data_IF_921101536855
#
_entry.id   IF_921101536855
#
_cell.length_a   1.000
_cell.length_b   1.000
_cell.length_c   1.000
_cell.angle_alpha   90.00
_cell.angle_beta   90.00
_cell.angle_gamma   90.00
#
_symmetry.space_group_name_H-M   'P 1'
#
loop_
_entity.id
_entity.type
_entity.pdbx_description
1 polymer ?
#
# COMPACT_ATOMS: atom_id res chain seq x y z
N UNK A 1 51.50 -4.76 5.70
CA UNK A 1 51.43 -5.94 7.21
C UNK A 1 52.98 -6.78 7.28
N UNK A 2 53.32 -6.71 8.37
CA UNK A 2 54.85 -7.79 8.74
C UNK A 2 54.21 -9.07 9.00
N UNK A 3 54.81 -9.87 8.03
CA UNK A 3 54.01 -11.54 8.14
C UNK A 3 54.73 -11.63 9.59
N UNK A 4 53.56 -12.27 10.66
CA UNK A 4 53.73 -12.73 11.88
C UNK A 4 55.49 -13.68 11.88
N UNK A 5 56.10 -13.11 12.43
CA UNK A 5 57.64 -13.80 12.81
C UNK A 5 57.19 -15.15 13.57
N UNK A 6 56.78 -15.83 14.36
CA UNK A 6 56.57 -17.01 14.64
C UNK A 6 55.28 -17.77 14.60
N UNK A 7 55.60 -18.85 14.35
CA UNK A 7 54.30 -19.75 14.40
C UNK A 7 53.13 -19.55 15.71
N UNK A 8 52.36 -19.50 15.20
CA UNK A 8 51.33 -19.35 16.82
C UNK A 8 50.65 -20.97 17.07
N UNK A 9 51.50 -21.85 16.79
CA UNK A 9 51.19 -23.34 17.35
C UNK A 9 52.85 -23.92 18.26
N UNK A 10 53.12 -23.70 17.51
CA UNK A 10 54.91 -24.03 18.27
C UNK A 10 55.74 -23.39 18.83
N UNK A 11 55.37 -21.98 18.48
CA UNK A 11 56.09 -20.94 19.18
C UNK A 11 57.40 -20.46 17.64
N UNK A 12 57.87 -21.38 17.27
CA UNK A 12 59.38 -20.87 16.35
C UNK A 12 59.07 -20.35 15.29
N UNK A 13 59.76 -19.47 15.17
CA UNK A 13 60.53 -18.20 14.56
C UNK A 13 60.04 -18.66 12.71
N UNK A 14 59.57 -18.47 11.77
CA UNK A 14 59.79 -18.73 10.59
C UNK A 14 61.05 -18.29 9.98
N UNK A 15 61.27 -18.83 8.80
CA UNK A 15 62.16 -18.17 8.06
C UNK A 15 61.73 -17.48 6.98
N UNK A 16 62.34 -16.18 6.66
CA UNK A 16 61.92 -15.41 5.73
C UNK A 16 61.09 -15.82 4.39
N UNK A 17 61.56 -16.97 4.00
CA UNK A 17 61.05 -17.52 2.51
C UNK A 17 60.30 -18.59 2.72
N UNK A 18 59.95 -19.20 4.22
CA UNK A 18 59.28 -20.56 4.59
C UNK A 18 57.80 -20.00 4.35
N UNK A 19 56.93 -20.88 3.59
CA UNK A 19 55.50 -20.81 3.91
C UNK A 19 54.96 -21.84 4.67
N UNK A 20 55.99 -22.58 5.23
CA UNK A 20 55.17 -23.69 6.58
C UNK A 20 56.21 -23.92 7.79
N UNK A 21 55.70 -23.73 8.58
CA UNK A 21 56.40 -24.06 9.97
C UNK A 21 57.62 -25.55 9.99
N UNK A 22 58.45 -25.35 10.10
CA UNK A 22 59.69 -26.56 9.70
C UNK A 22 59.33 -27.23 11.37
N UNK A 23 58.88 -26.94 12.24
CA UNK A 23 58.81 -27.28 13.30
C UNK A 23 57.73 -28.16 13.06
N UNK A 24 56.41 -28.12 13.07
CA UNK A 24 55.42 -28.55 13.39
C UNK A 24 54.17 -28.67 11.47
N UNK A 25 54.64 -27.93 10.63
CA UNK A 25 54.42 -28.35 9.59
C UNK A 25 53.21 -27.52 9.46
N UNK A 26 52.75 -26.88 9.98
CA UNK A 26 51.91 -26.01 9.91
C UNK A 26 51.92 -24.86 8.46
N UNK A 27 51.37 -24.63 7.80
CA UNK A 27 51.20 -23.44 7.05
C UNK A 27 51.17 -22.14 7.73
N UNK A 28 52.26 -20.98 6.85
CA UNK A 28 51.84 -19.83 7.65
C UNK A 28 51.00 -18.71 7.08
N UNK A 29 49.66 -18.43 7.86
CA UNK A 29 48.92 -17.50 7.97
C UNK A 29 49.06 -16.32 7.27
N UNK A 30 49.37 -16.64 5.97
CA UNK A 30 49.69 -14.50 5.34
C UNK A 30 48.79 -14.00 4.36
N UNK A 31 48.09 -14.64 3.34
CA UNK A 31 47.25 -14.03 2.59
C UNK A 31 45.96 -15.08 2.60
N UNK A 32 45.67 -16.14 2.67
CA UNK A 32 44.47 -17.18 2.03
C UNK A 32 43.35 -17.22 3.30
N UNK A 33 43.85 -17.13 4.66
CA UNK A 33 42.89 -16.80 5.42
C UNK A 33 42.32 -15.20 5.02
N UNK A 34 43.42 -14.27 4.92
CA UNK A 34 42.38 -13.06 4.84
C UNK A 34 41.75 -12.57 3.48
N UNK A 35 41.87 -13.80 2.09
CA UNK A 35 40.93 -13.88 0.58
C UNK A 35 39.89 -14.51 0.87
N UNK A 36 39.65 -15.40 1.90
CA UNK A 36 38.66 -16.67 2.77
C UNK A 36 38.11 -15.06 2.98
N UNK A 37 38.09 -14.63 4.12
CA UNK A 37 37.42 -13.49 5.05
C UNK A 37 36.93 -12.06 4.23
N UNK A 38 37.89 -11.57 3.32
CA UNK A 38 37.31 -10.70 2.08
C UNK A 38 36.32 -11.50 1.20
N UNK A 39 36.19 -13.28 0.90
CA UNK A 39 35.45 -13.39 -0.51
C UNK A 39 33.91 -13.85 0.63
N UNK A 40 34.05 -14.54 2.27
CA UNK A 40 33.08 -14.23 3.20
C UNK A 40 32.42 -12.81 3.09
N UNK A 41 32.92 -11.78 3.06
CA UNK A 41 32.65 -10.34 3.30
C UNK A 41 31.58 -10.18 2.04
N UNK A 42 32.38 -10.07 0.67
CA UNK A 42 31.78 -9.66 -0.57
C UNK A 42 30.61 -10.83 -0.63
N UNK A 43 30.72 -12.23 -0.03
CA UNK A 43 29.41 -12.86 -0.47
C UNK A 43 28.20 -12.29 0.34
N UNK A 44 28.54 -12.46 1.43
CA UNK A 44 27.31 -11.84 2.35
C UNK A 44 26.91 -10.15 2.00
N UNK A 45 27.76 -9.36 2.27
CA UNK A 45 27.09 -7.98 1.24
C UNK A 45 26.53 -8.62 -0.15
N UNK A 46 26.94 -8.98 -1.04
CA UNK A 46 26.53 -9.07 -2.56
C UNK A 46 24.40 -9.69 -2.16
N UNK A 47 24.75 -10.83 -0.87
CA UNK A 47 23.33 -11.51 -0.42
C UNK A 47 22.78 -10.49 0.29
N UNK A 48 22.75 -9.35 1.01
CA UNK A 48 21.99 -8.89 1.98
C UNK A 48 21.93 -7.90 1.09
N UNK A 49 22.45 -6.92 -0.25
CA UNK A 49 22.24 -5.99 -0.97
C UNK A 49 21.09 -6.61 -2.11
N UNK A 50 21.06 -8.28 -2.71
CA UNK A 50 20.55 -8.84 -3.55
C UNK A 50 19.11 -9.01 -2.79
N UNK A 51 18.73 -9.27 -1.35
CA UNK A 51 18.10 -9.45 -0.32
C UNK A 51 17.05 -7.81 -0.36
N UNK A 52 17.89 -7.13 -0.30
CA UNK A 52 16.95 -5.66 -0.40
C UNK A 52 16.63 -5.28 -1.35
N UNK A 53 17.10 -4.94 -2.31
CA UNK A 53 16.72 -5.24 -3.84
C UNK A 53 15.34 -5.94 -3.83
N UNK A 54 15.58 -7.20 -3.79
CA UNK A 54 14.45 -7.95 -3.91
C UNK A 54 13.15 -7.28 -3.62
N UNK A 55 13.16 -7.29 -1.79
CA UNK A 55 11.89 -6.55 -0.86
C UNK A 55 11.44 -5.56 -1.79
N UNK A 56 12.41 -4.62 -1.99
CA UNK A 56 11.93 -3.24 -2.66
C UNK A 56 10.74 -3.01 -3.99
N UNK A 57 12.01 -4.00 -4.74
CA UNK A 57 11.46 -4.81 -6.21
C UNK A 57 9.58 -5.65 -5.70
N UNK A 58 9.43 -6.23 -4.98
CA UNK A 58 8.37 -6.93 -4.35
C UNK A 58 7.09 -5.47 -3.52
N UNK A 59 7.74 -4.89 -2.85
CA UNK A 59 6.87 -3.80 -2.64
C UNK A 59 6.62 -2.89 -3.86
N UNK A 60 7.42 -2.06 -4.60
CA UNK A 60 7.04 -1.41 -6.28
C UNK A 60 6.33 -2.35 -6.88
N UNK A 61 6.33 -3.44 -7.07
CA UNK A 61 5.36 -4.47 -7.39
C UNK A 61 3.23 -4.65 -7.35
N UNK A 62 3.72 -4.90 -5.32
CA UNK A 62 2.54 -4.32 -4.56
C UNK A 62 1.76 -2.94 -5.24
N UNK A 63 2.57 -2.31 -5.31
CA UNK A 63 2.20 -0.64 -5.62
C UNK A 63 1.71 -0.45 -7.03
N UNK A 64 2.13 -1.03 -7.74
CA UNK A 64 2.10 -1.42 -9.03
C UNK A 64 0.37 -1.87 -9.58
N UNK A 65 0.64 -2.51 -8.82
CA UNK A 65 -1.15 -3.71 -9.22
C UNK A 65 -2.31 -3.17 -8.36
N UNK A 66 -1.84 -2.26 -7.24
CA UNK A 66 -2.52 -1.81 -6.69
C UNK A 66 -3.22 -0.46 -7.25
N UNK A 67 -2.29 0.50 -7.86
CA UNK A 67 -2.70 1.78 -8.72
C UNK A 67 -3.67 1.29 -10.15
N UNK A 68 -2.90 0.57 -10.89
CA UNK A 68 -3.77 -0.24 -12.15
C UNK A 68 -4.99 -0.70 -11.13
N UNK A 69 -5.54 -1.18 -10.28
CA UNK A 69 -6.38 -1.24 -9.54
C UNK A 69 -7.53 -0.24 -9.84
N UNK A 70 -6.65 0.45 -8.92
CA UNK A 70 -7.72 1.95 -8.77
C UNK A 70 -7.70 2.66 -9.81
N UNK A 71 -7.01 2.62 -10.78
CA UNK A 71 -7.02 2.95 -12.07
C UNK A 71 -8.38 2.75 -13.21
N UNK A 72 -8.68 1.65 -13.02
CA UNK A 72 -9.91 0.77 -13.50
C UNK A 72 -10.89 0.88 -13.26
N UNK A 73 -11.26 1.30 -11.77
CA UNK A 73 -12.29 1.53 -10.59
C UNK A 73 -12.45 3.03 -11.26
N UNK A 74 -11.58 3.70 -11.38
CA UNK A 74 -12.01 5.05 -12.20
C UNK A 74 -12.01 5.17 -13.30
N UNK A 75 -11.70 4.45 -14.17
CA UNK A 75 -12.10 3.89 -15.66
C UNK A 75 -14.05 3.92 -15.78
N UNK A 76 -13.89 2.77 -14.91
CA UNK A 76 -15.53 1.90 -14.81
C UNK A 76 -16.49 3.45 -14.10
N UNK A 77 -16.10 3.83 -13.00
CA UNK A 77 -16.65 4.93 -12.61
C UNK A 77 -17.30 6.49 -13.79
N UNK A 78 -16.42 6.56 -14.26
CA UNK A 78 -16.19 7.23 -15.59
C UNK A 78 -17.28 7.03 -16.76
N UNK A 79 -16.62 5.55 -16.84
CA UNK A 79 -17.87 4.88 -17.85
C UNK A 79 -19.23 5.01 -17.70
N UNK A 80 -19.50 4.84 -16.62
CA UNK A 80 -21.21 4.75 -16.04
C UNK A 80 -21.49 6.51 -15.78
N UNK A 81 -20.50 7.39 -15.59
CA UNK A 81 -20.97 8.76 -15.58
C UNK A 81 -21.73 9.27 -16.83
N UNK A 82 -20.27 8.57 -17.73
CA UNK A 82 -20.73 9.11 -19.25
C UNK A 82 -22.22 8.26 -19.89
N UNK A 83 -22.43 6.88 -19.47
CA UNK A 83 -23.87 6.38 -19.74
C UNK A 83 -25.01 7.49 -19.00
N UNK A 84 -24.73 7.66 -18.05
CA UNK A 84 -25.98 8.41 -17.73
C UNK A 84 -26.12 9.91 -17.95
N UNK A 85 -25.12 10.54 -18.52
CA UNK A 85 -24.94 11.42 -19.27
C UNK A 85 -25.75 11.64 -20.95
N UNK A 86 -25.39 10.49 -21.60
CA UNK A 86 -26.24 10.02 -22.71
C UNK A 86 -27.66 9.69 -22.08
N UNK A 87 -27.77 9.11 -20.99
CA UNK A 87 -29.69 8.74 -20.85
C UNK A 87 -30.25 10.41 -20.66
N UNK A 88 -29.05 11.31 -19.92
CA UNK A 88 -30.27 12.78 -19.80
C UNK A 88 -30.04 13.22 -20.91
N UNK A 89 -29.47 13.30 -21.71
CA UNK A 89 -29.05 14.24 -23.29
C UNK A 89 -30.67 13.62 -23.92
N UNK A 90 -30.53 12.07 -24.52
CA UNK A 90 -31.47 11.53 -24.73
C UNK A 90 -32.91 11.57 -24.13
N UNK A 91 -33.53 12.37 -22.87
CA UNK A 91 -34.36 12.49 -22.01
C UNK A 91 -35.04 13.95 -22.62
N UNK A 92 -33.42 14.79 -22.48
CA UNK A 92 -33.37 16.45 -22.93
C UNK A 92 -33.89 16.18 -24.69
N UNK A 93 -33.80 15.53 -25.33
CA UNK A 93 -34.32 15.69 -26.62
C UNK A 93 -35.84 15.06 -27.08
N UNK A 94 -36.15 13.97 -26.03
CA UNK A 94 -37.53 13.55 -26.43
C UNK A 94 -38.43 14.94 -25.32
N UNK A 95 -37.88 15.49 -24.56
CA UNK A 95 -38.76 16.41 -23.91
C UNK A 95 -39.14 17.60 -24.87
N UNK A 96 -37.56 18.10 -25.56
CA UNK A 96 -37.62 19.14 -26.23
C UNK A 96 -38.88 19.09 -27.74
N UNK A 97 -38.78 17.55 -28.29
CA UNK A 97 -39.61 16.86 -29.18
C UNK A 97 -40.93 17.04 -28.33
N UNK A 98 -41.40 16.64 -27.35
CA UNK A 98 -42.79 16.46 -26.91
C UNK A 98 -43.38 17.87 -26.70
N UNK A 99 -42.19 18.58 -26.33
CA UNK A 99 -43.14 20.60 -26.30
C UNK A 99 -42.85 21.04 -27.41
N UNK A 100 -41.80 20.32 -28.69
CA UNK A 100 -42.55 20.77 -30.11
C UNK A 100 -43.64 20.40 -30.82
N UNK A 101 -43.98 19.43 -30.09
CA UNK A 101 -45.32 18.62 -30.49
C UNK A 101 -46.61 19.54 -30.08
N UNK A 102 -46.58 20.00 -28.94
CA UNK A 102 -47.22 20.64 -27.78
C UNK A 102 -47.43 21.87 -28.33
N UNK A 103 -46.45 22.69 -28.75
CA UNK A 103 -46.48 23.84 -29.52
C UNK A 103 -47.14 23.71 -30.71
N UNK A 104 -46.86 22.89 -31.56
CA UNK A 104 -47.39 22.57 -32.96
C UNK A 104 -49.29 22.87 -32.79
N UNK A 105 -49.09 21.86 -31.83
CA UNK A 105 -50.81 21.53 -32.07
C UNK A 105 -51.80 23.05 -31.55
N UNK A 106 -50.60 23.35 -30.56
CA UNK A 106 -51.63 24.93 -30.03
C UNK A 106 -51.29 25.92 -31.05
N UNK A 107 -50.39 26.41 -31.46
CA UNK A 107 -50.34 27.03 -33.09
C UNK A 107 -51.56 26.82 -34.11
N UNK A 108 -52.20 26.20 -34.45
CA UNK A 108 -52.97 26.23 -35.12
C UNK A 108 -54.51 26.13 -34.29
N UNK A 109 -55.00 27.12 -34.24
CA UNK A 109 -56.16 27.17 -33.75
C UNK A 109 -57.33 27.21 -34.41
N UNK A 110 -58.33 26.66 -34.61
CA UNK A 110 -59.35 25.92 -34.94
C UNK A 110 -60.18 26.38 -33.82
N UNK A 111 -61.61 27.39 -34.07
CA UNK A 111 -62.62 27.34 -33.07
C UNK A 111 -62.73 26.34 -32.14
N UNK A 112 -62.30 26.60 -30.95
CA UNK A 112 -61.70 25.27 -29.48
C UNK A 112 -63.51 25.30 -28.96
N UNK A 113 -64.01 24.15 -29.09
CA UNK A 113 -64.90 23.51 -28.55
C UNK A 113 -64.32 23.31 -26.99
N UNK A 114 -65.44 23.17 -25.68
CA UNK A 114 -64.92 23.47 -24.57
C UNK A 114 -64.15 22.11 -24.29
N UNK A 115 -64.80 20.70 -25.06
CA UNK A 115 -64.67 19.80 -24.70
C UNK A 115 -63.10 19.40 -25.09
N UNK A 116 -62.60 19.76 -26.17
CA UNK A 116 -60.79 20.25 -26.99
C UNK A 116 -60.35 20.17 -25.95
N UNK A 117 -60.55 21.13 -25.25
CA UNK A 117 -59.86 22.01 -23.76
C UNK A 117 -59.95 21.05 -22.84
N UNK A 118 -61.15 20.36 -22.20
CA UNK A 118 -60.54 19.46 -21.21
C UNK A 118 -59.97 17.49 -21.79
N UNK A 119 -59.77 17.76 -23.13
CA UNK A 119 -58.72 16.67 -23.86
C UNK A 119 -57.89 16.96 -23.91
N UNK A 120 -57.30 18.19 -23.69
CA UNK A 120 -55.94 18.61 -23.65
C UNK A 120 -55.58 18.57 -22.21
N UNK A 121 -56.50 19.31 -21.45
CA UNK A 121 -55.95 18.79 -19.89
C UNK A 121 -55.77 17.54 -19.17
N UNK A 122 -56.44 16.52 -19.95
CA UNK A 122 -56.52 15.50 -19.37
C UNK A 122 -55.11 14.64 -19.94
N UNK A 123 -54.73 15.31 -21.33
CA UNK A 123 -53.58 14.66 -21.82
C UNK A 123 -52.34 15.10 -21.06
N UNK A 124 -52.76 16.60 -20.85
CA UNK A 124 -51.39 17.02 -20.02
C UNK A 124 -51.31 16.63 -18.81
N UNK A 125 -52.37 16.15 -17.91
CA UNK A 125 -52.09 15.49 -16.76
C UNK A 125 -51.77 14.04 -16.79
N UNK A 126 -52.08 13.06 -18.04
CA UNK A 126 -51.36 12.37 -17.83
C UNK A 126 -50.02 11.98 -18.30
N UNK A 127 -49.56 13.06 -18.89
CA UNK A 127 -48.20 12.96 -19.28
C UNK A 127 -47.28 13.74 -17.94
N UNK A 128 -48.05 14.50 -17.14
CA UNK A 128 -47.68 14.70 -15.73
C UNK A 128 -47.11 13.72 -15.22
N UNK A 129 -48.06 12.58 -14.85
CA UNK A 129 -48.04 12.06 -14.41
C UNK A 129 -47.32 10.37 -14.59
N UNK A 130 -46.93 10.74 -16.03
CA UNK A 130 -45.97 9.33 -16.28
C UNK A 130 -44.38 9.86 -16.21
N UNK A 131 -44.36 11.38 -16.55
CA UNK A 131 -42.71 12.16 -16.01
C UNK A 131 -42.83 12.17 -14.72
N UNK A 132 -43.66 11.92 -13.23
CA UNK A 132 -43.56 11.76 -12.23
C UNK A 132 -42.96 10.26 -11.92
N UNK A 133 -44.01 9.63 -12.13
CA UNK A 133 -43.61 7.86 -12.22
C UNK A 133 -41.76 7.90 -12.30
N UNK A 134 -41.28 8.49 -13.69
CA UNK A 134 -40.02 7.98 -14.19
C UNK A 134 -38.85 8.83 -13.15
N UNK A 135 -39.42 9.99 -12.72
CA UNK A 135 -38.67 10.35 -11.60
C UNK A 135 -38.12 9.69 -10.37
N UNK A 136 -39.75 9.37 -9.88
CA UNK A 136 -39.78 8.68 -8.33
C UNK A 136 -38.59 7.04 -8.37
N UNK A 137 -38.65 5.99 -9.79
CA UNK A 137 -37.86 5.32 -9.94
C UNK A 137 -36.66 5.72 -9.79
N UNK A 138 -36.35 6.91 -10.57
CA UNK A 138 -34.84 7.25 -10.04
C UNK A 138 -34.52 8.00 -8.56
N UNK A 139 -35.22 8.53 -8.51
CA UNK A 139 -35.10 8.69 -6.85
C UNK A 139 -34.85 7.43 -5.97
N UNK A 140 -35.48 6.43 -6.03
CA UNK A 140 -35.64 5.87 -5.55
C UNK A 140 -34.25 5.13 -5.60
N UNK A 141 -33.45 4.93 -6.89
CA UNK A 141 -32.14 4.10 -7.06
C UNK A 141 -31.08 5.31 -6.81
N UNK A 142 -31.25 6.67 -6.44
CA UNK A 142 -30.34 7.61 -6.34
C UNK A 142 -30.09 7.49 -4.34
N UNK A 143 -31.45 6.63 -3.75
CA UNK A 143 -31.12 6.53 -2.59
C UNK A 143 -30.03 5.39 -1.96
N UNK A 144 -30.61 4.14 -2.91
CA UNK A 144 -29.67 2.72 -2.88
C UNK A 144 -28.57 3.10 -3.17
N UNK A 145 -27.52 3.91 -4.17
CA UNK A 145 -26.67 4.27 -4.34
C UNK A 145 -25.89 5.30 -2.80
N UNK A 146 -26.93 5.93 -2.51
CA UNK A 146 -26.74 7.31 -1.10
C UNK A 146 -25.96 6.25 -0.18
N UNK A 147 -27.02 5.33 0.12
CA UNK A 147 -26.53 4.11 0.92
C UNK A 147 -25.56 3.35 0.84
N UNK A 148 -25.13 2.79 -0.22
CA UNK A 148 -24.06 1.87 -0.65
C UNK A 148 -22.90 3.01 -0.55
N UNK A 149 -22.79 4.23 -0.95
CA UNK A 149 -21.48 5.08 -0.49
C UNK A 149 -21.39 5.14 1.04
N UNK A 150 -22.23 5.65 1.87
CA UNK A 150 -22.26 5.85 3.35
C UNK A 150 -21.62 4.47 3.72
N UNK A 151 -22.10 3.53 3.51
CA UNK A 151 -21.30 2.11 3.63
C UNK A 151 -19.88 2.36 3.33
N UNK A 152 -19.30 2.21 2.16
CA UNK A 152 -18.10 2.30 1.89
C UNK A 152 -17.38 3.42 2.51
N UNK A 153 -17.92 4.39 3.04
CA UNK A 153 -17.31 5.55 3.62
C UNK A 153 -16.90 5.10 5.07
N UNK A 154 -18.30 4.00 5.98
CA UNK A 154 -18.09 3.48 7.53
C UNK A 154 -17.20 2.74 7.25
N UNK A 155 -17.15 1.98 6.32
CA UNK A 155 -15.98 0.96 6.57
C UNK A 155 -14.65 1.74 6.01
N UNK A 156 -14.64 2.74 5.10
CA UNK A 156 -13.20 3.16 5.22
C UNK A 156 -12.46 3.77 6.59
N UNK A 157 -13.82 4.82 7.31
CA UNK A 157 -13.21 4.98 8.59
C UNK A 157 -12.96 3.89 9.34
N UNK A 158 -13.33 2.84 9.43
CA UNK A 158 -13.01 1.41 10.27
C UNK A 158 -11.76 1.42 9.72
N UNK A 159 -11.19 1.12 8.75
CA UNK A 159 -10.17 0.18 7.87
C UNK A 159 -8.65 1.82 8.53
N UNK A 160 -8.97 2.93 8.71
CA UNK A 160 -8.15 4.23 8.61
C UNK A 160 -8.38 4.14 10.69
N UNK A 161 -9.10 3.29 11.55
CA UNK A 161 -9.08 3.32 12.72
C UNK A 161 -8.04 2.15 13.09
N UNK A 162 -8.07 1.34 12.04
CA UNK A 162 -7.25 -0.04 12.69
C UNK A 162 -6.00 0.42 12.08
N UNK A 163 -5.62 1.36 11.21
CA UNK A 163 -4.22 1.45 10.82
C UNK A 163 -3.51 2.58 11.41
N UNK A 164 -4.60 3.60 12.67
CA UNK A 164 -4.27 4.24 13.44
C UNK A 164 -3.96 3.42 15.01
N UNK A 165 -4.12 2.56 15.14
CA UNK A 165 -4.04 1.74 16.05
C UNK A 165 -2.87 1.10 15.77
N UNK A 166 -2.32 0.66 14.57
CA UNK A 166 -1.00 -0.22 14.13
C UNK A 166 -0.08 0.92 14.74
N UNK A 167 -0.17 1.73 14.22
CA UNK A 167 0.94 2.82 14.19
C UNK A 167 1.13 3.09 15.52
N UNK A 168 0.03 3.03 16.25
CA UNK A 168 0.35 3.34 18.01
C UNK A 168 1.23 2.04 18.89
N UNK A 169 0.81 0.95 17.97
CA UNK A 169 1.66 -0.38 18.62
C UNK A 169 2.89 0.40 17.72
N UNK A 170 3.20 0.51 16.75
CA UNK A 170 4.58 0.46 16.41
C UNK A 170 5.29 1.27 16.86
N UNK A 171 4.89 2.65 17.27
CA UNK A 171 5.85 4.00 18.18
C UNK A 171 5.51 3.13 19.66
N UNK A 172 4.41 2.25 20.26
CA UNK A 172 4.78 1.90 21.49
C UNK A 172 6.55 0.63 21.73
N UNK A 173 6.55 -0.18 20.32
CA UNK A 173 7.59 -0.85 20.57
C UNK A 173 8.89 0.05 20.58
N UNK A 174 8.75 1.08 19.48
CA UNK A 174 9.87 2.11 19.72
C UNK A 174 10.12 2.85 19.97
N UNK A 175 9.28 3.25 21.73
CA UNK A 175 9.92 3.53 22.39
C UNK A 175 10.35 3.04 23.58
N UNK A 176 9.47 1.52 23.42
CA UNK A 176 10.36 0.18 24.00
C UNK A 176 11.89 0.11 23.71
N UNK A 177 11.99 -0.12 22.81
CA UNK A 177 13.56 -0.24 22.00
C UNK A 177 14.21 1.08 22.16
N UNK A 178 13.77 2.21 22.56
CA UNK A 178 14.96 3.02 22.70
C UNK A 178 15.33 2.73 24.42
N UNK A 179 14.47 2.28 25.35
CA UNK A 179 14.91 2.37 26.36
C UNK A 179 16.03 0.99 26.71
N UNK A 180 16.94 1.12 26.80
CA UNK A 180 17.91 0.10 26.92
C UNK A 180 17.33 -0.95 27.53
N UNK A 181 17.15 -2.14 27.43
CA UNK A 181 16.61 -3.26 28.84
C UNK A 181 17.89 -3.43 29.62
N UNK A 182 19.14 -3.43 29.57
CA UNK A 182 20.40 -3.23 31.10
C UNK A 182 20.08 -1.83 30.63
N UNK A 183 19.56 -1.38 32.05
CA UNK A 183 19.94 -0.74 32.87
C UNK A 183 21.57 -1.27 33.65
N UNK A 184 22.91 -0.97 32.77
CA UNK A 184 23.90 -0.87 33.38
C UNK A 184 24.37 -0.83 35.11
N UNK A 185 23.64 -1.30 35.86
CA UNK A 185 23.62 -1.49 37.27
C UNK A 185 25.39 -1.90 36.87
N UNK A 186 25.78 -0.83 37.34
CA UNK A 186 27.43 -0.58 37.34
C UNK A 186 27.68 -1.53 38.65
N UNK A 187 28.53 -2.49 38.46
CA UNK A 187 29.08 -3.66 39.51
C UNK A 187 29.65 -2.86 40.59
N UNK A 188 28.68 -3.23 41.54
CA UNK A 188 29.26 -2.21 43.06
C UNK A 188 30.70 -3.14 43.42
N UNK A 189 31.37 -2.88 43.26
CA UNK A 189 32.86 -3.74 43.23
C UNK A 189 32.48 -3.72 45.06
N UNK A 190 32.31 -4.83 46.00
CA UNK A 190 32.73 -4.57 46.97
C UNK A 190 34.04 -4.17 47.36
N UNK A 191 33.74 -3.21 48.46
CA UNK A 191 34.80 -2.45 48.92
C UNK A 191 35.88 -2.88 49.13
N UNK A 192 36.70 -2.40 48.60
CA UNK A 192 38.51 -2.52 49.12
C UNK A 192 38.76 -0.98 50.08
N UNK A 193 38.62 -1.40 51.45
CA UNK A 193 38.43 0.32 52.10
C UNK A 193 40.58 -0.08 52.03
N UNK A 194 41.27 1.03 52.08
CA UNK A 194 42.43 1.35 51.88
C UNK A 194 42.15 1.81 53.69
N UNK A 195 43.25 0.94 54.31
CA UNK A 195 43.39 1.59 55.86
C UNK A 195 44.87 2.74 55.95
N UNK A 196 43.95 3.98 56.43
CA UNK A 196 45.16 5.02 56.76
C UNK A 196 44.10 6.49 56.90
N UNK A 197 43.85 6.53 58.52
CA UNK A 197 44.56 7.14 59.48
C UNK A 197 45.39 8.62 59.23
N UNK A 198 45.14 9.41 59.93
CA UNK A 198 45.08 10.96 59.98
C UNK A 198 45.00 11.64 59.53
N UNK A 199 43.91 12.29 58.95
CA UNK A 199 44.10 14.44 59.55
C UNK A 199 42.33 14.18 60.40
N UNK A 200 42.81 15.77 61.68
CA UNK A 200 41.40 16.21 62.46
C UNK A 200 41.02 16.91 61.54
N UNK A 201 39.84 18.01 62.14
CA UNK A 201 38.28 18.36 61.33
C UNK A 201 38.40 19.73 61.20
N UNK A 202 38.25 20.15 60.06
CA UNK A 202 36.83 21.72 60.40
C UNK A 202 35.71 21.25 58.80
N UNK A 203 34.33 22.09 59.39
CA UNK A 203 33.46 22.32 58.28
C UNK A 203 32.02 21.87 58.23
N UNK A 204 31.17 22.66 58.74
CA UNK A 204 29.61 23.27 59.01
C UNK A 204 29.13 22.89 57.37
N UNK A 205 28.14 22.18 57.09
CA UNK A 205 26.80 22.94 56.50
C UNK A 205 25.92 21.34 56.34
N UNK A 206 25.26 21.08 56.41
CA UNK A 206 23.47 21.30 56.98
C UNK A 206 22.74 21.47 55.20
N UNK A 207 21.78 20.68 55.25
CA UNK A 207 21.17 20.05 54.15
C UNK A 207 20.12 19.13 54.17
N UNK A 208 19.03 19.37 55.02
CA UNK A 208 17.95 18.20 54.70
C UNK A 208 17.23 18.75 53.29
N UNK A 209 17.11 17.24 52.85
CA UNK A 209 15.93 16.82 52.46
C UNK A 209 15.51 15.38 52.26
N UNK A 210 14.13 15.11 53.09
CA UNK A 210 13.55 14.20 53.17
C UNK A 210 12.93 13.87 51.46
N UNK A 211 13.04 12.80 51.34
CA UNK A 211 11.73 12.55 50.14
C UNK A 211 11.23 10.81 50.39
N UNK A 212 10.02 10.02 50.71
CA UNK A 212 9.52 9.20 51.25
C UNK A 212 10.06 8.02 49.43
N UNK A 213 10.23 6.77 50.00
CA UNK A 213 10.31 6.23 48.88
C UNK A 213 8.78 5.15 49.26
N UNK A 214 7.92 5.37 47.89
CA UNK A 214 6.82 4.69 48.00
C UNK A 214 7.09 3.66 46.88
N UNK A 215 7.00 2.18 47.74
CA UNK A 215 7.24 1.11 46.83
C UNK A 215 6.53 0.67 45.84
N UNK A 216 6.83 0.83 44.86
CA UNK A 216 5.36 -0.09 43.40
C UNK A 216 5.31 -1.77 43.15
N UNK A 217 5.18 -2.66 43.37
CA UNK A 217 4.90 -4.18 43.12
C UNK A 217 5.23 -4.36 41.85
N UNK A 218 6.38 -5.18 41.28
CA UNK A 218 6.76 -5.48 40.19
C UNK A 218 6.10 -6.78 40.41
N UNK A 219 4.99 -6.58 39.15
CA UNK A 219 4.24 -8.71 38.78
C UNK A 219 4.68 -9.32 38.12
N UNK A 220 5.01 -10.66 39.14
CA UNK A 220 5.70 -11.77 38.63
C UNK A 220 5.00 -12.44 37.59
N UNK A 221 6.14 -12.52 36.55
CA UNK A 221 5.60 -13.33 35.13
C UNK A 221 5.66 -14.42 35.48
N UNK A 222 4.90 -15.31 35.23
CA UNK A 222 4.29 -16.89 35.36
C UNK A 222 4.93 -17.55 33.72
N UNK A 223 5.40 -18.25 33.77
CA UNK A 223 5.60 -19.49 32.16
C UNK A 223 4.47 -20.06 31.90
N UNK A 224 3.54 -19.65 31.22
CA UNK A 224 2.53 -20.75 30.64
C UNK A 224 2.74 -20.91 29.56
N UNK A 225 2.89 -22.67 28.98
CA UNK A 225 3.41 -23.19 28.51
C UNK A 225 2.10 -23.67 27.12
N UNK A 226 2.57 -24.16 26.32
CA UNK A 226 1.58 -25.63 25.18
C UNK A 226 1.03 -24.33 23.56
N UNK A 227 2.30 -24.14 22.84
CA UNK A 227 1.38 -24.52 21.40
C UNK A 227 1.16 -26.05 21.09
N UNK A 228 0.43 -26.29 20.34
CA UNK A 228 0.00 -27.90 19.78
C UNK A 228 1.31 -27.78 18.16
N UNK A 229 1.89 -28.93 18.38
CA UNK A 229 3.05 -29.43 17.35
C UNK A 229 2.04 -30.10 16.19
N UNK A 230 1.83 -29.37 15.05
CA UNK A 230 1.72 -31.00 13.84
C UNK A 230 2.91 -31.37 13.22
N UNK A 231 2.83 -32.30 13.59
CA UNK A 231 4.99 -33.29 12.75
C UNK A 231 4.29 -32.93 11.36
N UNK A 232 5.17 -32.94 10.60
CA UNK A 232 5.62 -33.85 9.10
C UNK A 232 4.87 -33.97 8.11
N UNK A 233 5.35 -33.01 6.95
CA UNK A 233 5.89 -34.07 5.51
C UNK A 233 6.88 -33.74 4.82
N UNK A 234 7.93 -35.17 4.94
CA UNK A 234 8.93 -34.91 4.10
C UNK A 234 9.28 -34.03 3.13
N UNK A 235 10.53 -33.29 2.75
CA UNK A 235 11.31 -33.51 1.57
C UNK A 235 10.35 -33.28 0.14
N UNK A 236 10.76 -32.39 -0.17
CA UNK A 236 11.51 -32.22 -1.42
C UNK A 236 11.64 -30.49 -1.84
N UNK A 237 13.32 -30.28 -2.29
CA UNK A 237 14.00 -29.09 -2.97
C UNK A 237 13.69 -28.62 -4.12
N UNK A 238 13.97 -27.99 -4.73
CA UNK A 238 13.34 -26.44 -4.65
C UNK A 238 12.62 -25.90 -6.02
N UNK A 239 11.79 -24.99 -6.07
CA UNK A 239 11.49 -23.88 -6.79
C UNK A 239 11.55 -24.12 -8.06
N UNK A 240 11.12 -24.94 -8.85
CA UNK A 240 10.51 -24.85 -10.41
C UNK A 240 9.74 -23.09 -10.64
N UNK A 241 10.92 -22.41 -11.16
CA UNK A 241 10.05 -20.95 -11.96
C UNK A 241 8.87 -22.23 -12.99
N UNK A 242 7.58 -22.61 -13.12
CA UNK A 242 6.57 -23.03 -13.80
C UNK A 242 6.26 -21.50 -14.21
N UNK A 243 6.33 -21.07 -15.49
CA UNK A 243 5.52 -20.30 -16.18
C UNK A 243 3.86 -20.43 -15.71
N UNK A 244 3.46 -19.62 -14.85
CA UNK A 244 2.07 -19.83 -14.60
C UNK A 244 1.30 -19.11 -16.10
N UNK A 245 0.74 -20.24 -17.11
CA UNK A 245 -0.38 -19.51 -17.65
C UNK A 245 -1.68 -18.28 -17.40
N UNK A 246 -1.41 -17.64 -17.62
CA UNK A 246 -2.34 -16.43 -17.32
C UNK A 246 -3.73 -16.79 -17.68
N UNK A 247 -4.32 -16.86 -16.90
CA UNK A 247 -6.14 -17.21 -17.05
C UNK A 247 -6.55 -16.02 -18.05
N UNK A 248 -6.41 -16.18 -19.51
CA UNK A 248 -7.09 -15.41 -21.02
C UNK A 248 -8.45 -14.96 -20.25
N UNK A 249 -8.42 -13.06 -20.04
CA UNK A 249 -9.59 -13.12 -19.77
C UNK A 249 -10.91 -13.89 -20.69
N UNK A 250 -11.92 -13.90 -19.77
CA UNK A 250 -12.90 -14.66 -20.24
C UNK A 250 -13.88 -13.47 -20.92
N UNK A 251 -13.95 -13.12 -22.51
CA UNK A 251 -14.82 -12.37 -23.10
C UNK A 251 -16.13 -12.45 -22.52
N UNK A 252 -16.55 -11.15 -22.14
CA UNK A 252 -17.93 -11.30 -21.85
C UNK A 252 -18.29 -11.02 -23.03
N UNK A 253 -20.04 -11.59 -23.18
CA UNK A 253 -20.76 -11.35 -24.83
C UNK A 253 -21.27 -9.91 -24.38
N UNK A 254 -20.55 -8.90 -25.10
CA UNK A 254 -21.35 -7.82 -25.75
C UNK A 254 -22.45 -8.42 -26.48
N UNK A 255 -23.65 -8.79 -26.05
CA UNK A 255 -24.78 -8.62 -26.75
C UNK A 255 -25.30 -7.45 -26.60
N UNK A 256 -24.83 -6.41 -27.53
CA UNK A 256 -25.36 -5.30 -27.88
C UNK A 256 -26.45 -5.35 -28.61
N UNK A 257 -27.84 -5.19 -28.32
CA UNK A 257 -28.55 -5.30 -28.91
C UNK A 257 -29.17 -4.72 -30.92
N UNK A 258 -29.34 -5.34 -31.30
CA UNK A 258 -28.87 -4.31 -32.58
C UNK A 258 -30.41 -4.06 -32.98
N UNK A 259 -30.79 -3.14 -33.30
CA UNK A 259 -31.38 -1.69 -33.82
C UNK A 259 -31.51 -2.57 -35.34
N UNK A 260 -32.77 -2.97 -35.49
CA UNK A 260 -32.47 -3.16 -36.84
C UNK A 260 -32.76 -1.87 -38.33
N UNK A 261 -31.76 -1.70 -39.04
CA UNK A 261 -31.65 -1.20 -40.29
C UNK A 261 -31.47 0.21 -40.40
N UNK A 262 -29.67 0.37 -40.66
CA UNK A 262 -28.83 1.59 -41.76
C UNK A 262 -28.46 1.05 -41.90
N UNK A 263 -28.42 1.15 -43.24
CA UNK A 263 -27.64 0.44 -44.52
C UNK A 263 -25.96 1.42 -44.31
N UNK A 264 -24.63 0.54 -44.38
CA UNK A 264 -23.50 1.26 -44.66
C UNK A 264 -22.82 1.46 -45.73
N UNK A 265 -23.52 1.91 -46.62
CA UNK A 265 -22.54 2.72 -47.60
C UNK A 265 -23.13 4.17 -47.93
N UNK A 266 -22.44 4.73 -47.29
CA UNK A 266 -21.94 6.13 -47.21
C UNK A 266 -20.71 6.77 -46.22
N UNK A 267 -19.54 6.00 -46.10
CA UNK A 267 -18.92 6.29 -45.60
C UNK A 267 -18.10 7.50 -45.91
N UNK A 268 -18.00 8.77 -46.06
CA UNK A 268 -17.43 9.41 -46.88
C UNK A 268 -15.75 10.00 -46.01
N UNK A 269 -15.00 10.08 -46.65
CA UNK A 269 -13.05 10.01 -46.50
C UNK A 269 -13.44 11.23 -46.09
N UNK A 270 -13.73 11.76 -44.67
CA UNK A 270 -13.01 13.29 -44.09
C UNK A 270 -11.81 13.09 -43.57
N UNK A 271 -10.52 13.55 -44.91
CA UNK A 271 -9.58 13.44 -44.46
C UNK A 271 -8.83 14.82 -43.30
N UNK A 272 -8.72 14.21 -41.83
CA UNK A 272 -8.27 15.05 -41.21
C UNK A 272 -6.55 15.70 -41.65
N UNK A 273 -6.38 16.91 -42.07
CA UNK A 273 -5.32 17.46 -42.21
C UNK A 273 -4.87 17.83 -41.03
N UNK A 274 -3.70 17.77 -39.94
CA UNK A 274 -3.33 18.40 -39.15
C UNK A 274 -2.37 19.57 -39.79
N UNK A 275 -2.28 20.24 -38.98
CA UNK A 275 -1.47 21.84 -39.82
C UNK A 275 0.14 21.22 -39.11
N UNK A 276 1.18 21.57 -39.24
CA UNK A 276 2.16 21.66 -39.27
C UNK A 276 2.86 22.61 -38.23
N UNK A 277 3.41 22.42 -37.16
CA UNK A 277 3.63 23.24 -35.53
C UNK A 277 4.66 24.11 -36.03
N UNK A 278 4.42 25.03 -35.48
CA UNK A 278 6.07 26.28 -35.08
C UNK A 278 7.22 25.69 -35.24
N UNK A 279 8.06 25.55 -35.92
CA UNK A 279 9.07 25.57 -35.48
C UNK A 279 10.11 26.45 -34.53
N UNK A 280 10.47 26.13 -33.55
CA UNK A 280 10.86 27.22 -32.52
C UNK A 280 12.83 27.21 -32.82
N UNK A 281 13.13 28.80 -33.46
CA UNK A 281 14.32 29.19 -33.44
C UNK A 281 14.87 28.65 -32.13
N UNK A 282 16.44 28.33 -32.58
CA UNK A 282 17.39 28.52 -31.60
C UNK A 282 18.08 29.60 -31.95
N UNK A 283 18.20 30.33 -30.36
CA UNK A 283 19.43 31.48 -30.41
C UNK A 283 20.32 31.01 -28.63
#
# INVERSE_FOLDING_TARGET
MERPAQCPTCGNIYMADSDFCRHCGRKRDTFDDFREFCTEIISAASENLCNYYEREIQHLTKDLVTCRTQLGRCAELLGQQLAKEQTYRDIIDKLSESSMRVLQNVSSPPAVDDAVKRQLHQMLEAMHQQSSSCWQDEIGQLHAHKELTENHLMTSAELQNQAEAVKKELDNILSLLKEPPVRTAKPQLPGYTPNAALAPPLGYSQGQAKNGGQAVPVPRAQPSSCGPSLAGVSGTSPWRCGAADLPKPSAFPSQVGTAPGVDPASRTKVSFMMPPGPAMWAG
#
